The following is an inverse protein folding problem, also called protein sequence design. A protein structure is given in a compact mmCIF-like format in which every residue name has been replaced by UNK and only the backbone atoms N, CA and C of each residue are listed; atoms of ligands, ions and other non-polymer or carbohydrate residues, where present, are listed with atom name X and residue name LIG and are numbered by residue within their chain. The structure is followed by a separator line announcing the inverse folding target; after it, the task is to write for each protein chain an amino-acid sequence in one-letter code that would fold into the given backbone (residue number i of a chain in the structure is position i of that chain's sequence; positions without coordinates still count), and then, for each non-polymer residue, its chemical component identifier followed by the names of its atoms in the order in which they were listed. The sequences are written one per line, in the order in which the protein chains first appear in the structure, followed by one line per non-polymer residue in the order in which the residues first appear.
data_IF_587387476188
#
_entry.id   IF_587387476188
#
_cell.length_a   1.000
_cell.length_b   1.000
_cell.length_c   1.000
_cell.angle_alpha   90.00
_cell.angle_beta   90.00
_cell.angle_gamma   90.00
#
_symmetry.space_group_name_H-M   'P 1'
#
loop_
_entity.id
_entity.type
_entity.pdbx_description
1 polymer ?
#
# COMPACT_ATOMS: atom_id res chain seq x y z
N UNK A 1 -19.41 -8.73 -6.96
CA UNK A 1 -18.58 -9.38 -5.86
C UNK A 1 -17.43 -9.27 -6.62
N UNK A 2 -16.46 -8.16 -6.05
CA UNK A 2 -15.15 -8.09 -7.00
C UNK A 2 -14.41 -7.24 -5.14
N UNK A 3 -13.27 -6.90 -5.32
CA UNK A 3 -12.49 -5.83 -4.74
C UNK A 3 -13.04 -4.43 -3.87
N UNK A 4 -13.46 -4.12 -5.21
CA UNK A 4 -14.21 -2.77 -4.66
C UNK A 4 -15.48 -2.54 -4.08
N UNK A 5 -15.94 -4.12 -4.03
CA UNK A 5 -17.58 -4.02 -2.80
C UNK A 5 -16.72 -4.06 -1.67
N UNK A 6 -15.19 -4.31 -0.97
CA UNK A 6 -14.80 -4.29 0.34
C UNK A 6 -14.38 -3.44 1.16
N UNK A 7 -14.27 -3.23 2.18
CA UNK A 7 -13.27 -2.14 2.95
C UNK A 7 -12.28 -2.81 3.33
N UNK A 8 -11.21 -1.98 3.74
CA UNK A 8 -9.90 -2.43 4.18
C UNK A 8 -10.13 -3.09 6.00
N UNK A 9 -9.72 -3.67 6.63
CA UNK A 9 -9.47 -3.66 8.11
C UNK A 9 -8.47 -3.00 8.24
N UNK A 10 -8.38 -2.47 9.91
CA UNK A 10 -7.66 -1.76 10.69
C UNK A 10 -6.02 -2.67 10.81
N UNK A 11 -5.06 -1.72 10.39
CA UNK A 11 -3.87 -2.76 10.28
C UNK A 11 -3.51 -3.68 11.91
N UNK A 12 -3.18 -5.02 11.61
CA UNK A 12 -2.61 -5.75 12.10
C UNK A 12 -1.39 -5.67 12.84
N UNK A 13 -0.67 -6.32 13.90
CA UNK A 13 0.57 -6.26 14.26
C UNK A 13 1.73 -6.59 12.95
N UNK A 14 1.28 -7.69 12.44
CA UNK A 14 2.13 -8.15 11.64
C UNK A 14 3.24 -7.72 10.81
N UNK A 15 3.20 -6.79 10.21
CA UNK A 15 4.75 -5.80 10.11
C UNK A 15 5.39 -5.77 11.07
N UNK A 16 4.89 -5.34 12.48
CA UNK A 16 6.06 -4.94 13.56
C UNK A 16 6.65 -6.64 14.07
N UNK A 17 6.16 -7.40 14.06
CA UNK A 17 6.28 -8.54 14.09
C UNK A 17 7.14 -9.32 13.31
N UNK A 18 6.87 -9.28 12.04
CA UNK A 18 8.08 -9.31 11.01
C UNK A 18 9.39 -8.93 11.22
N UNK A 19 9.26 -7.55 11.56
CA UNK A 19 10.46 -6.32 11.94
C UNK A 19 11.48 -6.93 13.35
N UNK A 20 10.65 -7.60 14.07
CA UNK A 20 11.35 -7.58 15.00
C UNK A 20 11.95 -9.33 15.19
N UNK A 21 11.22 -10.30 14.21
CA UNK A 21 12.19 -11.37 13.76
C UNK A 21 12.87 -10.79 12.96
N UNK A 22 13.37 -9.41 12.65
CA UNK A 22 14.47 -9.32 11.79
C UNK A 22 13.64 -9.60 10.44
N UNK A 23 12.70 -9.64 10.06
CA UNK A 23 12.50 -9.52 8.42
C UNK A 23 12.19 -9.12 8.10
N UNK A 24 12.06 -8.45 6.54
CA UNK A 24 11.48 -7.56 5.93
C UNK A 24 10.14 -7.85 5.14
N UNK A 25 9.45 -6.88 4.67
CA UNK A 25 8.25 -7.00 4.35
C UNK A 25 7.68 -6.63 2.94
N UNK A 26 7.21 -7.41 2.55
CA UNK A 26 6.88 -6.53 0.61
C UNK A 26 5.81 -7.46 0.14
N UNK A 27 4.57 -6.22 0.24
CA UNK A 27 3.46 -7.01 -0.01
C UNK A 27 3.26 -6.66 -2.10
N UNK A 28 2.31 -8.37 -2.43
CA UNK A 28 2.86 -8.50 -3.82
C UNK A 28 0.90 -8.36 -4.14
N UNK A 29 0.25 -8.15 -4.95
CA UNK A 29 0.50 -6.96 -6.20
C UNK A 29 0.17 -5.64 -5.68
N UNK A 30 0.59 -4.80 -5.49
CA UNK A 30 -0.42 -3.85 -5.92
C UNK A 30 -1.17 -3.07 -7.58
N UNK A 31 -2.47 -2.95 -7.60
CA UNK A 31 -3.14 -2.82 -8.88
C UNK A 31 -3.77 -1.44 -9.08
N UNK A 32 -4.09 -0.99 -10.20
CA UNK A 32 -4.78 0.37 -10.32
C UNK A 32 -6.43 0.33 -10.92
N UNK A 33 -6.58 -0.99 -11.03
CA UNK A 33 -7.99 -1.10 -11.82
C UNK A 33 -8.95 -1.28 -10.60
N UNK A 34 -10.27 -0.39 -11.15
CA UNK A 34 -11.10 0.49 -9.97
C UNK A 34 -11.12 -1.28 -9.21
N UNK A 35 -12.36 -2.16 -10.14
CA UNK A 35 -12.40 -3.76 -9.78
C UNK A 35 -11.62 -4.03 -8.53
N UNK A 36 -10.56 -4.17 -8.61
CA UNK A 36 -9.20 -4.36 -7.68
C UNK A 36 -8.16 -3.11 -6.76
N UNK A 37 -9.12 -2.47 -6.16
CA UNK A 37 -9.22 -1.16 -5.45
C UNK A 37 -10.59 -1.41 -4.02
N UNK A 38 -10.48 -1.43 -2.80
CA UNK A 38 -11.08 -1.25 -1.96
C UNK A 38 -11.76 -0.12 -1.96
N UNK A 39 -13.27 -0.08 -1.91
CA UNK A 39 -13.74 1.22 -2.13
C UNK A 39 -13.70 2.08 -1.00
N UNK A 40 -13.17 1.66 -0.05
CA UNK A 40 -12.44 2.76 0.68
C UNK A 40 -11.64 4.11 0.53
N UNK A 41 -10.64 3.47 -0.77
CA UNK A 41 -9.90 4.09 -1.52
C UNK A 41 -10.58 5.16 -2.54
N UNK A 42 -11.80 5.22 -2.67
CA UNK A 42 -12.56 6.06 -3.63
C UNK A 42 -11.79 5.96 -4.98
N UNK A 43 -11.36 5.04 -5.71
CA UNK A 43 -10.71 4.66 -6.79
C UNK A 43 -9.70 5.14 -6.65
N UNK A 44 -8.88 5.76 -6.33
CA UNK A 44 -7.71 6.36 -6.07
C UNK A 44 -6.55 5.44 -5.78
N UNK A 45 -5.60 4.75 -6.35
CA UNK A 45 -5.11 3.58 -6.22
C UNK A 45 -3.79 4.73 -5.50
N UNK A 46 -3.39 5.34 -5.72
CA UNK A 46 -2.15 6.31 -4.91
C UNK A 46 -2.20 6.36 -3.35
N UNK A 47 -3.88 6.08 -2.89
CA UNK A 47 -3.92 5.79 -1.33
C UNK A 47 -3.55 4.93 -1.30
N UNK A 48 -4.04 3.82 -1.61
CA UNK A 48 -3.17 2.46 -1.10
C UNK A 48 -2.14 2.20 -0.87
N UNK A 49 -1.04 2.77 -1.85
CA UNK A 49 0.61 2.87 -2.13
C UNK A 49 0.56 3.72 -0.58
N UNK A 50 -0.07 4.57 -0.37
CA UNK A 50 0.24 5.16 0.65
C UNK A 50 0.12 4.85 2.16
N UNK A 51 -1.00 4.14 1.87
CA UNK A 51 -1.05 3.31 2.99
C UNK A 51 -0.14 2.55 3.46
N UNK A 52 0.22 1.97 2.54
CA UNK A 52 1.11 0.58 2.94
C UNK A 52 2.43 1.26 3.47
N UNK A 53 2.88 2.33 2.74
CA UNK A 53 4.05 2.74 2.76
C UNK A 53 3.98 3.57 4.45
N UNK A 54 3.26 4.21 5.16
CA UNK A 54 3.08 4.93 6.42
C UNK A 54 2.95 3.82 7.26
N UNK A 55 2.54 2.18 6.61
CA UNK A 55 2.50 1.32 7.87
C UNK A 55 3.79 0.81 8.01
N UNK A 56 5.25 1.28 7.20
CA UNK A 56 6.00 1.05 7.02
C UNK A 56 6.79 -0.18 6.14
N UNK A 57 5.83 -0.85 5.20
CA UNK A 57 6.31 -1.81 4.71
C UNK A 57 7.58 -1.31 3.76
N UNK A 58 8.78 -2.42 3.44
CA UNK A 58 10.29 -2.26 3.68
C UNK A 58 10.41 -2.10 2.03
N UNK A 59 9.65 -2.59 1.03
CA UNK A 59 9.51 -2.42 -0.14
C UNK A 59 7.64 -2.68 -0.48
N UNK A 60 7.99 -3.39 -2.02
CA UNK A 60 6.23 -3.15 -2.63
C UNK A 60 6.23 -3.93 -4.24
N UNK A 61 5.32 -4.68 -4.39
CA UNK A 61 5.55 -5.08 -6.19
C UNK A 61 4.11 -4.50 -6.81
N UNK A 62 4.53 -4.19 -7.57
CA UNK A 62 3.53 -3.28 -8.40
C UNK A 62 3.45 -3.45 -10.06
N UNK A 63 2.07 -3.67 -10.65
CA UNK A 63 2.19 -4.14 -11.60
C UNK A 63 1.74 -2.56 -12.74
N UNK A 64 1.83 -1.89 -11.76
CA UNK A 64 2.09 -0.15 -11.87
C UNK A 64 3.12 0.89 -11.75
N UNK A 65 4.42 0.34 -12.17
CA UNK A 65 5.50 1.21 -11.17
C UNK A 65 5.65 2.47 -11.26
N UNK A 66 4.74 3.36 -12.35
CA UNK A 66 4.97 4.64 -12.67
C UNK A 66 3.77 5.41 -11.52
N UNK A 67 2.67 4.70 -10.60
CA UNK A 67 1.76 4.87 -9.38
C UNK A 67 2.41 4.78 -8.45
N UNK A 68 3.10 3.51 -8.39
CA UNK A 68 4.04 3.21 -7.45
C UNK A 68 5.38 4.41 -7.25
N UNK A 69 5.54 4.97 -7.96
CA UNK A 69 7.43 5.90 -8.22
C UNK A 69 6.11 6.95 -7.23
N UNK A 70 5.28 7.10 -8.00
CA UNK A 70 4.95 8.91 -7.65
C UNK A 70 4.00 8.66 -6.12
N UNK A 71 3.67 7.54 -6.04
CA UNK A 71 3.20 7.67 -4.36
C UNK A 71 4.31 7.97 -3.28
N UNK A 72 5.08 7.28 -3.84
CA UNK A 72 6.47 7.01 -3.13
C UNK A 72 7.38 8.59 -2.77
N UNK A 73 7.50 9.09 -4.06
CA UNK A 73 7.87 10.82 -3.80
C UNK A 73 7.00 11.64 -3.32
N UNK A 74 5.71 11.49 -3.18
CA UNK A 74 4.33 11.94 -2.40
C UNK A 74 4.81 11.67 -0.91
N UNK A 75 4.86 10.54 -0.43
CA UNK A 75 5.21 10.13 0.73
C UNK A 75 6.65 10.63 1.27
N UNK A 76 7.48 10.60 0.06
CA UNK A 76 8.76 11.49 0.91
C UNK A 76 8.78 12.74 1.69
N UNK A 77 7.90 13.42 0.38
CA UNK A 77 7.79 15.10 0.27
C UNK A 77 6.76 15.02 1.87
N UNK A 78 5.90 14.19 2.31
CA UNK A 78 5.06 14.27 3.24
C UNK A 78 6.01 14.24 4.89
N UNK A 79 7.30 13.24 4.44
CA UNK A 79 8.56 13.29 5.77
C UNK A 79 9.58 14.26 5.29
N UNK A 80 9.72 15.50 4.65
CA UNK A 80 10.49 16.15 4.69
C UNK A 80 11.76 15.79 4.17
N UNK A 81 11.65 14.98 2.88
CA UNK A 81 12.81 14.30 2.70
C UNK A 81 12.67 14.99 0.86
#
# INVERSE_FOLDING_TARGET
INDADTTTLAPGSLIADAHKAGLLVHPYTFRNEQRRLAANYKGDPKAEYLQFLRLGVDGMFSDFADTALSSRADYLKEMGR
#
